data_IF_877141462786
#
_entry.id   IF_877141462786
#
_cell.length_a   1.000
_cell.length_b   1.000
_cell.length_c   1.000
_cell.angle_alpha   90.00
_cell.angle_beta   90.00
_cell.angle_gamma   90.00
#
_symmetry.space_group_name_H-M   'P 1'
#
loop_
_entity.id
_entity.type
_entity.pdbx_description
1 polymer ?
#
# COMPACT_ATOMS: atom_id res chain seq x y z
N UNK A 1 17.57 -2.78 7.39
CA UNK A 1 16.20 -1.50 8.07
C UNK A 1 15.21 -2.51 8.24
N UNK A 2 14.73 -1.53 9.08
CA UNK A 2 13.57 -1.86 9.36
C UNK A 2 12.18 -1.05 8.29
N UNK A 3 11.22 -1.47 8.07
CA UNK A 3 10.69 -0.76 6.94
C UNK A 3 9.13 -0.93 7.19
N UNK A 4 7.98 -0.45 6.94
CA UNK A 4 6.80 -0.67 6.90
C UNK A 4 5.82 -0.52 5.37
N UNK A 5 5.63 -1.50 4.69
CA UNK A 5 5.27 -2.07 3.84
C UNK A 5 4.12 -1.97 3.84
N UNK A 6 3.25 -0.34 2.63
CA UNK A 6 2.26 -0.55 2.33
C UNK A 6 1.68 -0.76 1.00
N UNK A 7 0.46 -2.18 1.10
CA UNK A 7 -0.12 -3.04 0.00
C UNK A 7 -0.80 -2.43 -0.28
N UNK A 8 -1.35 -2.81 -1.50
CA UNK A 8 -2.86 -1.77 -1.55
C UNK A 8 -2.95 -3.11 -3.00
N UNK A 9 -4.54 -3.91 -3.25
CA UNK A 9 -4.92 -4.40 -4.01
C UNK A 9 -6.08 -4.07 -4.19
N UNK A 10 -6.43 -4.23 -5.64
CA UNK A 10 -7.80 -3.92 -5.93
C UNK A 10 -8.66 -5.00 -6.66
N UNK A 11 -10.04 -5.22 -5.85
CA UNK A 11 -11.08 -6.71 -6.12
C UNK A 11 -9.81 -7.71 -5.75
N UNK A 12 -8.98 -8.17 -4.70
CA UNK A 12 -7.74 -8.92 -4.37
C UNK A 12 -6.83 -9.03 -4.85
N UNK A 13 -6.65 -8.68 -6.04
CA UNK A 13 -5.63 -8.03 -7.07
C UNK A 13 -4.51 -6.89 -6.53
N UNK A 14 -2.99 -8.05 -6.20
CA UNK A 14 -1.95 -6.75 -5.57
C UNK A 14 -1.47 -5.48 -6.91
N UNK A 15 -1.85 -4.45 -6.17
CA UNK A 15 -1.59 -3.56 -7.66
C UNK A 15 0.18 -2.94 -7.06
N UNK A 16 0.93 -3.37 -6.09
CA UNK A 16 1.73 -2.97 -6.00
C UNK A 16 2.45 -2.61 -4.09
N UNK A 17 3.42 -2.30 -4.23
CA UNK A 17 3.69 -2.37 -2.61
C UNK A 17 5.26 -0.98 -2.47
N UNK A 18 4.86 0.10 -1.50
CA UNK A 18 5.80 1.27 -1.46
C UNK A 18 6.29 0.69 0.02
N UNK A 19 7.51 1.07 0.81
CA UNK A 19 8.17 0.92 1.81
C UNK A 19 8.14 2.80 2.76
N UNK A 20 7.77 2.47 3.61
CA UNK A 20 7.94 3.79 3.84
C UNK A 20 9.17 3.62 5.37
N UNK A 21 9.85 4.52 5.70
CA UNK A 21 10.68 4.81 6.79
C UNK A 21 9.71 5.08 8.64
N UNK A 22 8.83 5.18 8.62
CA UNK A 22 7.94 5.87 9.15
C UNK A 22 6.16 4.65 9.28
N UNK A 23 6.13 4.17 10.11
CA UNK A 23 4.68 3.29 10.69
C UNK A 23 3.18 4.69 10.26
N UNK A 24 3.83 5.93 10.99
CA UNK A 24 2.99 7.19 10.60
C UNK A 24 2.61 7.42 9.03
N UNK A 25 3.19 7.60 8.36
CA UNK A 25 3.76 7.58 6.72
C UNK A 25 2.43 6.49 6.25
N UNK A 26 3.03 5.57 6.50
CA UNK A 26 2.33 4.10 5.92
C UNK A 26 0.96 3.62 6.53
N UNK A 27 0.59 4.11 7.34
CA UNK A 27 -1.01 3.97 8.09
C UNK A 27 -1.71 5.51 7.50
N UNK A 28 -1.07 6.93 7.17
CA UNK A 28 -1.26 8.09 6.74
C UNK A 28 -1.86 7.58 5.40
N UNK A 29 -1.54 6.83 4.69
CA UNK A 29 -1.33 6.53 3.29
C UNK A 29 -2.51 5.42 3.01
N UNK A 30 -2.43 4.19 4.45
CA UNK A 30 -3.76 3.22 4.05
C UNK A 30 -4.84 3.94 4.31
N UNK A 31 -4.87 4.78 5.32
CA UNK A 31 -6.58 5.57 5.36
C UNK A 31 -6.67 6.18 4.18
N UNK A 32 -5.83 7.10 3.52
CA UNK A 32 -6.13 7.86 2.52
C UNK A 32 -6.77 6.62 1.28
N UNK A 33 -6.35 5.97 1.02
CA UNK A 33 -6.33 5.08 -0.30
C UNK A 33 -7.09 4.18 -0.45
N UNK A 34 -7.26 3.45 1.49
CA UNK A 34 -8.13 2.38 1.44
C UNK A 34 -10.01 2.87 1.38
N UNK A 35 -10.28 3.77 1.40
CA UNK A 35 -11.53 3.96 0.99
C UNK A 35 -12.03 4.57 -0.13
N UNK A 36 -11.13 4.49 -1.51
CA UNK A 36 -11.45 4.89 -2.25
C UNK A 36 -12.16 3.84 -2.96
N UNK A 37 -13.56 4.29 -4.34
CA UNK A 37 -14.08 3.39 -5.47
C UNK A 37 -13.91 3.87 -6.47
N UNK A 38 -13.82 2.99 -7.28
CA UNK A 38 -13.64 3.58 -8.53
C UNK A 38 -14.72 2.43 -9.27
N UNK A 39 -15.11 3.31 -10.44
CA UNK A 39 -15.77 2.44 -11.22
C UNK A 39 -14.62 2.14 -12.39
N UNK A 40 -14.61 0.93 -12.93
CA UNK A 40 -13.88 0.52 -14.44
C UNK A 40 -14.83 0.99 -15.28
N UNK A 41 -14.29 0.30 -16.73
CA UNK A 41 -14.86 0.38 -17.98
C UNK A 41 -16.14 -0.14 -18.08
N UNK A 42 -16.25 -1.02 -17.49
CA UNK A 42 -17.54 -2.00 -17.70
C UNK A 42 -18.62 -1.26 -16.36
N UNK A 43 -18.30 0.10 -15.77
CA UNK A 43 -19.04 0.57 -15.00
C UNK A 43 -19.25 0.02 -13.48
N UNK A 44 -18.83 -1.36 -13.49
CA UNK A 44 -18.17 -1.90 -12.55
C UNK A 44 -17.91 -1.02 -10.64
N UNK A 45 -18.56 -1.13 -9.87
CA UNK A 45 -17.79 -0.41 -8.57
C UNK A 45 -16.23 -1.73 -8.39
N UNK A 46 -15.42 -0.92 -8.44
CA UNK A 46 -14.04 -1.59 -7.65
C UNK A 46 -13.57 -1.07 -6.31
N UNK A 47 -13.50 -1.57 -5.26
CA UNK A 47 -12.90 -1.60 -4.09
C UNK A 47 -11.37 -1.39 -3.94
N UNK A 48 -11.04 -0.08 -3.19
CA UNK A 48 -9.23 -0.46 -3.21
C UNK A 48 -8.89 -0.49 -2.08
N UNK A 49 -7.84 -1.94 -1.65
CA UNK A 49 -8.15 -1.74 0.09
C UNK A 49 -6.33 -1.86 0.06
N UNK A 50 -5.58 -1.05 1.23
CA UNK A 50 -4.54 -0.79 1.09
C UNK A 50 -4.68 -1.75 2.84
N UNK A 51 -3.05 -1.93 3.07
CA UNK A 51 -2.91 -2.35 4.30
C UNK A 51 -1.50 -2.22 4.58
N UNK A 52 -1.01 -1.71 5.95
CA UNK A 52 0.34 -1.20 6.26
C UNK A 52 0.81 -2.46 7.11
N UNK A 53 2.38 -3.52 6.45
CA UNK A 53 3.05 -4.57 6.78
C UNK A 53 3.94 -4.00 7.29
N UNK A 54 4.61 -4.95 8.98
CA UNK A 54 6.04 -4.20 9.07
C UNK A 54 6.72 -5.52 8.51
N UNK A 55 8.22 -4.56 7.91
CA UNK A 55 8.98 -5.71 7.12
C UNK A 55 9.85 -5.39 8.26
N UNK A 56 11.15 -6.45 9.01
CA UNK A 56 11.28 -6.36 10.03
C UNK A 56 13.30 -6.42 9.11
N UNK A 57 13.35 -6.94 8.07
CA UNK A 57 14.82 -6.86 7.17
C UNK A 57 14.34 -6.19 5.97
N UNK A 58 15.09 -4.90 5.59
CA UNK A 58 14.81 -4.39 3.80
C UNK A 58 16.00 -4.54 3.72
N UNK A 59 16.56 -4.41 2.42
CA UNK A 59 17.32 -3.84 1.75
C UNK A 59 17.69 -2.21 1.33
N UNK A 60 17.69 -1.25 1.81
CA UNK A 60 17.46 0.56 1.46
C UNK A 60 18.23 0.14 -0.27
N UNK A 61 19.18 -0.45 -0.32
CA UNK A 61 20.52 -0.36 -1.33
C UNK A 61 19.43 -1.17 -2.96
N UNK A 62 18.35 -1.48 -2.65
CA UNK A 62 17.83 -2.72 -3.14
C UNK A 62 16.12 -2.37 -3.79
N UNK A 63 15.63 -1.73 -2.42
CA UNK A 63 14.57 -1.30 -2.48
C UNK A 63 14.35 -0.17 -2.05
N UNK A 64 13.71 1.32 -2.82
CA UNK A 64 13.60 2.54 -2.00
C UNK A 64 12.48 2.45 -1.00
N UNK A 65 13.22 3.43 0.40
CA UNK A 65 12.04 3.62 0.96
C UNK A 65 12.07 4.79 1.45
N UNK A 66 11.29 5.39 1.71
CA UNK A 66 10.38 6.83 2.05
C UNK A 66 10.50 7.13 3.15
#
# INVERSE_FOLDING_TARGET
MTAFMLACYMNGVAQGAVYFKSVNDCTYYTKYLSKQEYKNEVGQTVTYECICKLVPQINPDKVKVY
#
